data_IF_009990101479
#
_entry.id   IF_009990101479
#
_cell.length_a   1.000
_cell.length_b   1.000
_cell.length_c   1.000
_cell.angle_alpha   90.00
_cell.angle_beta   90.00
_cell.angle_gamma   90.00
#
_symmetry.space_group_name_H-M   'P 1'
#
loop_
_entity.id
_entity.type
_entity.pdbx_description
1 polymer ?
#
# COMPACT_ATOMS: atom_id res chain seq x y z
N UNK A 1 -12.52 17.14 9.15
CA UNK A 1 -10.90 18.00 9.40
C UNK A 1 -10.11 18.39 7.68
N UNK A 2 -9.51 19.39 7.44
CA UNK A 2 -9.75 19.41 6.10
C UNK A 2 -8.74 18.01 5.20
N UNK A 3 -9.35 18.40 4.06
CA UNK A 3 -8.80 17.30 3.25
C UNK A 3 -7.41 16.77 2.95
N UNK A 4 -6.34 18.01 3.01
CA UNK A 4 -4.93 17.76 2.90
C UNK A 4 -4.56 17.48 3.99
N UNK A 5 -5.10 17.81 5.56
CA UNK A 5 -4.33 16.93 6.74
C UNK A 5 -4.92 15.74 7.12
N UNK A 6 -5.93 15.28 6.37
CA UNK A 6 -6.36 13.58 6.12
C UNK A 6 -5.50 12.85 5.06
N UNK A 7 -5.03 13.16 3.90
CA UNK A 7 -3.50 12.90 3.34
C UNK A 7 -1.93 12.63 3.54
N UNK A 8 -2.16 14.00 4.51
CA UNK A 8 -1.28 13.95 5.47
C UNK A 8 -0.92 12.20 6.40
N UNK A 9 -1.85 12.41 7.14
CA UNK A 9 -2.02 11.57 7.89
C UNK A 9 -2.39 9.92 7.07
N UNK A 10 -3.20 9.94 6.06
CA UNK A 10 -2.89 8.77 5.27
C UNK A 10 -1.70 8.02 4.86
N UNK A 11 -1.35 9.11 4.17
CA UNK A 11 0.17 8.60 4.02
C UNK A 11 1.41 8.50 4.80
N UNK A 12 1.14 9.19 6.08
CA UNK A 12 2.13 8.71 7.42
C UNK A 12 1.65 7.25 7.79
N UNK A 13 0.35 7.02 7.83
CA UNK A 13 -0.31 6.13 7.71
C UNK A 13 0.20 4.62 7.59
N UNK A 14 0.10 4.91 5.53
CA UNK A 14 0.74 4.02 4.86
C UNK A 14 2.27 3.67 4.76
N UNK A 15 2.73 4.43 5.09
CA UNK A 15 4.47 4.34 4.70
C UNK A 15 4.92 3.74 6.65
N UNK A 16 4.13 3.56 7.36
CA UNK A 16 4.33 2.81 8.94
C UNK A 16 3.84 1.83 8.58
N UNK A 17 2.70 1.52 8.00
CA UNK A 17 2.28 0.13 7.74
C UNK A 17 3.00 -0.67 6.58
N UNK A 18 3.57 -0.31 5.68
CA UNK A 18 4.72 -0.93 4.73
C UNK A 18 6.30 -1.17 5.72
N UNK A 19 6.72 0.01 6.22
CA UNK A 19 7.46 -0.38 7.36
C UNK A 19 7.31 -1.29 7.91
N UNK A 20 6.83 -1.97 8.84
CA UNK A 20 5.88 -2.49 9.71
C UNK A 20 5.84 -4.19 8.75
N UNK A 21 5.46 -4.15 7.76
CA UNK A 21 5.15 -5.24 7.19
C UNK A 21 6.65 -5.82 6.71
N UNK A 22 7.54 -4.74 6.74
CA UNK A 22 9.11 -5.13 5.88
C UNK A 22 9.81 -5.41 7.39
N UNK A 23 9.55 -4.94 8.26
CA UNK A 23 10.44 -5.18 9.52
C UNK A 23 9.70 -7.07 9.91
N UNK A 24 8.54 -6.99 9.60
CA UNK A 24 8.00 -8.58 9.57
C UNK A 24 8.45 -9.85 8.57
N UNK A 25 8.88 -9.58 7.64
CA UNK A 25 9.69 -10.07 6.56
C UNK A 25 11.04 -9.95 6.91
N UNK A 26 11.83 -9.28 7.42
CA UNK A 26 13.19 -9.12 8.39
C UNK A 26 13.17 -10.21 8.88
N UNK A 27 12.05 -10.43 10.20
CA UNK A 27 12.14 -10.84 11.20
C UNK A 27 11.95 -12.48 11.21
N UNK A 28 11.59 -12.97 9.92
CA UNK A 28 10.89 -14.25 9.37
C UNK A 28 12.36 -14.69 8.61
N UNK A 29 14.29 -14.01 8.33
CA UNK A 29 14.94 -14.09 7.90
C UNK A 29 15.99 -13.71 8.93
N UNK A 30 15.89 -13.66 10.01
CA UNK A 30 16.89 -12.69 10.86
C UNK A 30 18.25 -13.21 10.40
N UNK A 31 18.40 -14.69 10.30
CA UNK A 31 19.48 -15.40 9.73
C UNK A 31 20.27 -15.03 8.99
N UNK A 32 19.36 -14.54 7.61
CA UNK A 32 20.00 -13.99 6.51
C UNK A 32 20.34 -12.32 6.73
N UNK A 33 19.28 -11.86 6.95
CA UNK A 33 19.68 -10.41 7.73
C UNK A 33 20.99 -9.97 8.70
N UNK A 34 21.34 -11.27 9.75
CA UNK A 34 22.06 -11.37 10.52
C UNK A 34 23.67 -11.14 9.66
N UNK A 35 23.80 -11.40 8.56
CA UNK A 35 24.92 -11.61 7.41
C UNK A 35 25.15 -10.14 6.92
N UNK A 36 23.98 -9.54 6.46
CA UNK A 36 24.07 -8.08 6.22
C UNK A 36 24.71 -7.19 6.98
N UNK A 37 25.32 -6.20 6.43
CA UNK A 37 25.91 -4.88 6.87
C UNK A 37 24.98 -4.03 7.33
N UNK A 38 25.13 -3.33 8.60
CA UNK A 38 24.36 -1.90 9.16
C UNK A 38 24.15 -0.73 8.24
N UNK A 39 25.13 -0.83 7.68
CA UNK A 39 24.54 0.35 6.75
C UNK A 39 23.74 0.23 5.28
N UNK A 40 23.93 -1.17 4.82
CA UNK A 40 22.76 -1.99 3.51
C UNK A 40 21.67 -1.92 4.23
N UNK A 41 21.87 -2.56 5.83
CA UNK A 41 19.86 -2.29 6.46
C UNK A 41 19.07 -0.94 6.75
N UNK A 42 20.27 -0.29 6.96
CA UNK A 42 19.60 1.40 7.08
C UNK A 42 19.16 2.14 5.79
N UNK A 43 20.08 1.03 4.68
CA UNK A 43 19.59 1.70 2.83
C UNK A 43 18.28 1.33 2.87
N UNK A 44 17.45 0.26 3.10
CA UNK A 44 16.33 -0.69 2.92
C UNK A 44 15.32 0.68 2.97
N UNK A 45 15.14 1.24 3.86
CA UNK A 45 14.26 2.45 4.34
C UNK A 45 13.88 3.19 3.08
N UNK A 46 15.16 3.98 2.90
CA UNK A 46 14.72 5.32 2.23
C UNK A 46 15.10 4.53 0.21
N UNK A 47 15.37 3.14 0.12
CA UNK A 47 15.48 2.57 -1.04
C UNK A 47 14.02 2.04 -1.71
N UNK A 48 13.25 1.95 -0.63
CA UNK A 48 12.19 1.67 -0.29
C UNK A 48 11.16 2.73 -0.90
N UNK A 49 11.35 3.62 -0.04
CA UNK A 49 10.52 4.29 0.01
C UNK A 49 9.85 5.31 -1.47
N UNK A 50 10.33 5.45 -2.75
CA UNK A 50 10.06 5.74 -3.75
C UNK A 50 8.60 4.99 -4.24
N UNK A 51 8.83 3.32 -4.22
CA UNK A 51 7.62 2.52 -4.50
C UNK A 51 5.98 2.69 -3.35
N UNK A 52 6.62 2.57 -2.04
CA UNK A 52 5.28 3.09 -1.01
C UNK A 52 5.00 4.35 -1.17
N UNK A 53 5.72 5.65 -1.75
CA UNK A 53 4.81 7.10 -1.73
C UNK A 53 4.23 6.60 -3.22
N UNK A 54 4.54 5.54 -4.26
CA UNK A 54 3.73 5.33 -5.85
C UNK A 54 3.18 4.71 -5.33
N UNK A 55 2.50 3.70 -4.18
CA UNK A 55 1.39 3.14 -4.00
C UNK A 55 0.06 3.50 -3.36
N UNK A 56 1.00 4.49 -1.72
CA UNK A 56 -0.31 5.80 -1.72
C UNK A 56 -0.17 6.53 -2.73
N UNK A 57 0.03 6.76 -3.90
CA UNK A 57 -0.61 7.50 -4.84
C UNK A 57 -1.62 7.01 -5.30
N UNK A 58 -1.19 5.95 -6.01
CA UNK A 58 -2.19 5.07 -6.78
C UNK A 58 -3.95 4.79 -5.74
N UNK A 59 -3.72 4.66 -4.65
CA UNK A 59 -5.22 4.67 -3.30
C UNK A 59 -5.48 6.24 -3.48
N UNK A 60 -4.60 7.43 -3.41
CA UNK A 60 -5.20 8.34 -3.56
C UNK A 60 -5.65 9.23 -4.58
N UNK A 61 -5.40 8.98 -5.58
CA UNK A 61 -6.33 8.94 -7.26
C UNK A 61 -7.36 8.41 -7.17
N UNK A 62 -8.07 7.66 -6.57
CA UNK A 62 -9.27 6.92 -6.14
C UNK A 62 -10.30 7.49 -5.25
N UNK A 63 -9.32 7.90 -3.91
CA UNK A 63 -9.91 8.62 -3.32
C UNK A 63 -10.61 9.75 -3.46
N UNK A 64 -9.42 10.65 -4.43
CA UNK A 64 -9.59 11.79 -4.60
C UNK A 64 -10.86 12.14 -5.66
N UNK A 65 -10.69 11.17 -6.89
CA UNK A 65 -11.79 10.96 -7.42
C UNK A 65 -13.56 11.00 -6.25
N UNK A 66 -13.58 10.14 -5.54
CA UNK A 66 -14.86 10.05 -4.21
C UNK A 66 -14.66 11.17 -3.95
N UNK A 67 -13.96 11.34 -3.28
CA UNK A 67 -14.23 13.08 -2.70
C UNK A 67 -14.51 14.24 -3.53
N UNK A 68 -14.03 14.39 -5.26
CA UNK A 68 -14.15 15.11 -5.81
C UNK A 68 -15.81 14.58 -6.24
N UNK A 69 -16.45 13.34 -6.33
CA UNK A 69 -17.73 12.90 -6.31
C UNK A 69 -18.61 13.57 -5.35
N UNK A 70 -18.54 13.19 -3.99
CA UNK A 70 -19.20 13.31 -2.96
C UNK A 70 -18.94 15.40 -2.59
N UNK A 71 -18.19 15.99 -3.24
CA UNK A 71 -18.15 17.78 -3.50
C UNK A 71 -19.54 18.21 -4.07
N UNK A 72 -19.89 17.03 -5.54
CA UNK A 72 -21.24 17.62 -5.96
C UNK A 72 -22.36 17.33 -5.70
N UNK A 73 -22.25 15.93 -4.66
CA UNK A 73 -23.72 15.29 -4.28
C UNK A 73 -23.93 16.53 -2.69
N UNK A 74 -24.74 17.02 -2.69
CA UNK A 74 -25.05 18.26 -1.58
C UNK A 74 -26.22 17.26 -0.76
N UNK A 75 -26.10 15.57 -0.08
CA UNK A 75 -26.91 14.86 0.68
C UNK A 75 -26.52 14.21 1.31
N UNK A 76 -26.55 14.20 2.69
CA UNK A 76 -26.15 13.66 4.00
C UNK A 76 -25.86 11.99 4.12
N UNK A 77 -27.12 11.77 3.07
CA UNK A 77 -27.15 10.23 2.69
C UNK A 77 -25.84 9.83 1.86
N UNK A 78 -25.42 10.55 0.94
CA UNK A 78 -24.43 10.57 -0.34
C UNK A 78 -22.65 10.60 0.43
N UNK A 79 -22.98 11.47 1.30
CA UNK A 79 -21.81 12.37 2.53
C UNK A 79 -21.33 11.22 3.25
N UNK A 80 -22.32 9.93 3.60
CA UNK A 80 -22.15 8.86 4.71
C UNK A 80 -21.52 7.79 3.75
N UNK A 81 -22.41 7.91 2.67
CA UNK A 81 -21.83 6.52 1.64
C UNK A 81 -20.55 6.54 1.26
N UNK A 82 -19.99 7.76 0.75
CA UNK A 82 -18.83 7.62 0.06
C UNK A 82 -17.48 7.73 1.05
N UNK A 83 -18.29 8.36 1.78
CA UNK A 83 -17.42 8.34 3.83
C UNK A 83 -16.79 6.78 3.90
N UNK A 84 -18.16 6.06 4.06
CA UNK A 84 -17.92 4.87 3.87
C UNK A 84 -17.45 3.97 3.24
N UNK A 85 -17.17 4.10 1.68
CA UNK A 85 -16.55 3.74 0.46
C UNK A 85 -15.13 3.91 1.08
N UNK A 86 -14.30 5.26 0.96
CA UNK A 86 -13.45 5.42 1.34
C UNK A 86 -12.42 4.39 2.65
N UNK A 87 -13.15 4.04 3.87
CA UNK A 87 -12.75 3.48 4.62
C UNK A 87 -13.05 2.00 4.17
N UNK A 88 -13.89 1.54 3.60
CA UNK A 88 -13.74 -0.04 2.54
C UNK A 88 -12.57 0.20 2.07
N UNK A 89 -12.15 0.93 1.29
CA UNK A 89 -11.12 1.11 0.48
C UNK A 89 -9.80 0.73 0.79
N UNK A 90 -9.79 1.63 1.98
CA UNK A 90 -8.28 1.72 2.59
C UNK A 90 -8.06 0.10 3.92
N UNK A 91 -9.61 -0.34 4.20
CA UNK A 91 -9.49 -1.72 5.40
C UNK A 91 -8.98 -2.61 4.08
N UNK A 92 -9.67 -2.45 2.82
CA UNK A 92 -9.57 -3.55 1.96
C UNK A 92 -8.05 -3.82 1.64
N UNK A 93 -7.64 -2.71 1.13
CA UNK A 93 -5.58 -2.75 0.80
C UNK A 93 -5.00 -3.17 1.84
N UNK A 94 -5.48 -2.88 2.84
CA UNK A 94 -4.78 -3.24 4.09
C UNK A 94 -4.87 -5.11 4.49
N UNK A 95 -6.16 -5.32 4.77
CA UNK A 95 -6.09 -6.59 4.44
C UNK A 95 -5.19 -7.43 3.52
N UNK A 96 -5.33 -6.87 1.86
CA UNK A 96 -4.81 -7.18 0.96
C UNK A 96 -3.23 -7.50 1.10
N UNK A 97 -2.99 -6.43 1.63
CA UNK A 97 -1.24 -6.56 1.48
C UNK A 97 -0.61 -7.46 2.67
N UNK A 98 -1.67 -7.41 4.12
CA UNK A 98 -1.33 -8.75 4.87
C UNK A 98 -1.51 -10.04 4.49
N UNK A 99 -2.36 -10.16 3.11
CA UNK A 99 -2.05 -11.53 2.75
C UNK A 99 -1.24 -11.83 1.61
N UNK A 100 -0.92 -10.79 0.81
CA UNK A 100 0.33 -10.36 0.03
C UNK A 100 1.66 -11.20 0.48
N UNK A 101 1.73 -9.66 2.11
CA UNK A 101 2.81 -10.41 2.68
C UNK A 101 2.95 -11.70 3.52
N UNK A 102 1.94 -12.33 3.62
CA UNK A 102 1.96 -13.57 4.29
C UNK A 102 2.16 -14.43 3.58
N UNK A 103 1.67 -14.49 1.94
CA UNK A 103 2.29 -15.53 1.54
C UNK A 103 3.20 -15.22 1.02
N UNK A 104 3.95 -13.90 0.85
CA UNK A 104 5.35 -13.53 0.19
C UNK A 104 6.11 -14.60 1.09
N UNK A 105 6.25 -14.04 2.66
CA UNK A 105 7.42 -14.79 3.41
C UNK A 105 6.95 -16.20 3.34
N UNK A 106 5.62 -16.77 3.29
CA UNK A 106 5.62 -18.44 2.86
C UNK A 106 5.97 -18.80 1.49
N UNK A 107 6.26 -18.45 0.67
CA UNK A 107 6.48 -18.64 -0.70
C UNK A 107 8.39 -18.80 -0.67
N UNK A 108 8.30 -17.27 -0.02
CA UNK A 108 10.10 -17.05 -0.35
C UNK A 108 10.87 -18.10 0.70
N UNK A 109 10.03 -18.58 1.80
CA UNK A 109 11.66 -19.75 1.83
C UNK A 109 11.60 -20.92 1.16
N UNK A 110 10.72 -21.12 0.17
CA UNK A 110 11.28 -22.36 -0.65
C UNK A 110 11.36 -21.86 -1.81
N UNK A 111 10.87 -20.66 -2.48
CA UNK A 111 11.17 -19.70 -4.26
C UNK A 111 12.02 -19.30 -3.96
N UNK A 112 12.72 -18.73 -2.82
CA UNK A 112 13.47 -17.14 -3.00
C UNK A 112 13.13 -16.36 -3.77
N UNK A 113 12.17 -16.00 -3.49
CA UNK A 113 11.27 -14.36 -5.10
C UNK A 113 10.19 -14.45 -3.91
N UNK A 114 10.23 -13.34 -4.54
CA UNK A 114 8.74 -12.42 -3.77
C UNK A 114 7.49 -13.12 -4.77
N UNK A 115 5.94 -12.53 -4.11
CA UNK A 115 5.11 -12.69 -4.36
C UNK A 115 4.85 -12.45 -5.80
N UNK A 116 4.94 -13.48 -6.83
CA UNK A 116 4.65 -13.31 -8.53
C UNK A 116 3.56 -13.97 -9.12
N UNK A 117 3.10 -13.63 -10.96
CA UNK A 117 1.72 -14.29 -11.04
C UNK A 117 2.53 -15.68 -11.24
N UNK A 118 3.17 -16.26 -11.56
CA UNK A 118 2.99 -17.74 -11.36
C UNK A 118 3.13 -18.51 -10.31
N UNK A 119 3.18 -18.07 -8.86
CA UNK A 119 2.77 -18.47 -7.71
C UNK A 119 1.53 -17.92 -7.33
N UNK A 120 0.94 -17.19 -8.31
CA UNK A 120 -0.47 -16.70 -7.82
C UNK A 120 -1.45 -17.67 -8.95
N UNK A 121 -0.73 -18.38 -9.91
CA UNK A 121 -1.59 -19.00 -11.14
C UNK A 121 -1.56 -20.64 -10.16
N UNK A 122 -0.80 -21.17 -9.54
CA UNK A 122 -0.91 -22.02 -8.32
C UNK A 122 -2.27 -21.88 -7.52
N UNK A 123 -2.90 -21.23 -7.05
CA UNK A 123 -3.86 -20.59 -6.66
C UNK A 123 -5.43 -21.07 -7.71
N UNK A 124 -5.24 -21.42 -8.99
CA UNK A 124 -5.94 -22.18 -9.62
C UNK A 124 -7.02 -23.46 -9.03
N UNK A 125 -5.66 -24.04 -7.81
CA UNK A 125 -6.30 -25.32 -6.82
C UNK A 125 -6.10 -24.96 -5.73
N UNK A 126 -6.44 -24.21 -4.93
CA UNK A 126 -6.35 -23.64 -3.61
C UNK A 126 -5.90 -24.66 -2.30
N UNK A 127 -6.86 -25.99 -2.71
CA UNK A 127 -7.03 -26.59 -2.03
C UNK A 127 -5.12 -27.68 -1.89
N UNK A 128 -4.43 -27.27 -3.09
CA UNK A 128 -3.20 -28.32 -2.71
C UNK A 128 -2.23 -26.78 -2.22
N UNK A 129 -2.75 -26.05 -2.28
CA UNK A 129 -1.55 -24.88 -1.58
C UNK A 129 -1.49 -24.47 -0.18
N UNK A 130 -2.61 -24.77 0.12
CA UNK A 130 -2.78 -25.14 1.27
C UNK A 130 -2.94 -26.25 2.21
N UNK A 131 -3.04 -27.55 1.33
CA UNK A 131 -2.62 -29.03 1.80
C UNK A 131 -1.09 -29.34 1.68
N UNK A 132 -0.06 -28.37 1.07
CA UNK A 132 1.03 -28.52 1.21
C UNK A 132 2.08 -27.30 2.40
N UNK A 133 1.48 -26.35 2.71
CA UNK A 133 1.57 -25.77 3.51
C UNK A 133 1.93 -26.02 5.24
N UNK A 134 2.78 -25.58 5.71
CA UNK A 134 3.46 -25.59 6.45
C UNK A 134 3.16 -24.89 8.04
N UNK A 135 3.63 -25.63 9.33
CA UNK A 135 2.62 -24.96 10.02
C UNK A 135 3.32 -23.71 10.33
N UNK A 136 4.37 -22.88 10.12
CA UNK A 136 5.16 -22.29 10.26
C UNK A 136 4.13 -21.18 9.51
N UNK A 137 4.35 -21.55 8.17
CA UNK A 137 3.04 -21.12 7.13
C UNK A 137 2.14 -20.37 7.33
N UNK A 138 1.40 -21.11 7.94
CA UNK A 138 0.11 -20.63 9.19
C UNK A 138 -0.03 -19.79 10.21
N UNK A 139 1.27 -19.60 11.09
CA UNK A 139 1.70 -19.24 12.15
C UNK A 139 1.45 -17.35 11.26
N UNK A 140 2.56 -17.92 10.53
CA UNK A 140 2.71 -16.26 9.54
C UNK A 140 1.77 -15.78 8.81
N UNK A 141 1.00 -16.03 8.27
CA UNK A 141 -0.18 -15.50 7.71
C UNK A 141 -1.43 -15.00 8.84
N UNK A 142 -1.17 -16.01 9.95
CA UNK A 142 -2.05 -15.64 10.88
C UNK A 142 -1.75 -14.09 11.89
N UNK A 143 -0.42 -14.06 11.97
CA UNK A 143 0.69 -12.81 12.42
C UNK A 143 0.51 -11.90 11.36
N UNK A 144 0.49 -12.01 10.32
CA UNK A 144 0.09 -10.79 9.47
C UNK A 144 -1.17 -10.46 9.11
N UNK A 145 -2.34 -11.40 9.63
CA UNK A 145 -3.88 -10.74 9.54
C UNK A 145 -4.01 -10.04 10.75
N UNK A 146 -3.08 -10.35 11.49
CA UNK A 146 -3.39 -9.69 13.25
C UNK A 146 -2.74 -8.30 12.94
N UNK A 147 -1.67 -8.36 12.49
CA UNK A 147 -0.64 -6.92 12.19
C UNK A 147 -2.10 -5.87 11.41
N UNK A 148 -2.21 -6.56 10.23
CA UNK A 148 -3.99 -5.97 9.60
C UNK A 148 -4.75 -5.14 10.73
N UNK A 149 -5.28 -6.50 11.14
CA UNK A 149 -6.36 -5.78 11.92
C UNK A 149 -5.96 -4.52 12.92
N UNK A 150 -4.53 -4.59 13.84
CA UNK A 150 -4.26 -3.35 14.56
C UNK A 150 -4.42 -2.19 13.53
N UNK A 151 -3.74 -2.49 12.37
CA UNK A 151 -4.05 -1.65 11.47
C UNK A 151 -4.83 -0.76 10.98
N UNK A 152 -6.21 -1.44 10.61
CA UNK A 152 -6.92 -1.23 10.68
C UNK A 152 -7.97 -0.50 11.92
N UNK A 153 -7.95 -1.25 13.25
CA UNK A 153 -8.32 0.05 13.97
C UNK A 153 -7.86 1.16 14.20
N UNK A 154 -5.87 1.16 13.91
CA UNK A 154 -5.42 2.99 13.88
C UNK A 154 -5.76 3.15 12.70
N UNK A 155 -6.45 2.69 11.44
CA UNK A 155 -6.92 3.46 10.49
C UNK A 155 -7.97 4.20 10.75
N UNK A 156 -8.80 3.72 11.63
CA UNK A 156 -10.31 3.76 12.04
C UNK A 156 -10.48 4.59 12.77
N UNK A 157 -9.68 4.92 13.79
CA UNK A 157 -9.42 5.66 14.78
C UNK A 157 -8.49 6.97 14.85
N UNK A 158 -7.88 7.22 14.09
CA UNK A 158 -6.91 8.53 13.90
C UNK A 158 -6.68 8.93 12.54
N UNK A 159 -7.18 8.07 11.83
CA UNK A 159 -6.62 8.36 10.15
C UNK A 159 -8.12 9.11 9.35
N UNK A 160 -9.16 7.86 9.64
CA UNK A 160 -10.51 7.87 8.90
C UNK A 160 -10.91 9.17 9.31
N UNK A 161 -11.70 9.75 8.59
CA UNK A 161 -12.81 10.78 8.64
C UNK A 161 -14.24 10.68 8.36
N UNK A 162 -15.14 11.58 8.81
CA UNK A 162 -16.67 11.77 8.14
C UNK A 162 -16.23 12.78 6.96
N UNK A 163 -16.17 12.74 5.84
CA UNK A 163 -16.54 13.62 4.45
C UNK A 163 -17.72 14.45 4.38
N UNK A 164 -17.52 15.81 4.93
CA UNK A 164 -19.06 16.45 4.91
C UNK A 164 -18.51 17.37 3.22
N UNK A 165 -19.69 17.53 2.41
CA UNK A 165 -19.89 18.33 1.39
C UNK A 165 -20.70 19.25 1.88
N UNK A 166 -19.68 20.52 1.26
CA UNK A 166 -20.26 21.87 1.59
C UNK A 166 -21.42 22.39 0.53
N UNK A 167 -22.09 23.39 0.96
CA UNK A 167 -23.13 24.19 -0.16
C UNK A 167 -21.55 24.99 -0.83
N UNK A 168 -21.15 25.16 -2.48
CA UNK A 168 -21.14 25.67 -3.28
C UNK A 168 -22.10 26.95 -3.35
N UNK A 169 -20.91 27.66 -3.91
CA UNK A 169 -21.73 29.04 -5.26
C UNK A 169 -20.63 28.40 -6.43
N UNK A 170 -21.84 29.20 -7.28
CA UNK A 170 -21.08 28.78 -8.78
C UNK A 170 -19.47 29.31 -8.97
N UNK A 171 -19.03 30.32 -8.39
CA UNK A 171 -17.45 30.32 -8.23
C UNK A 171 -16.63 29.16 -7.36
N UNK A 172 -16.98 28.73 -6.56
CA UNK A 172 -16.31 27.68 -5.06
C UNK A 172 -16.74 26.34 -6.24
N UNK A 173 -17.70 26.23 -7.18
CA UNK A 173 -17.97 24.94 -8.03
C UNK A 173 -16.51 24.92 -8.97
N UNK A 174 -16.70 26.51 -9.49
CA UNK A 174 -16.04 26.49 -10.93
C UNK A 174 -14.12 26.05 -10.19
N UNK A 175 -14.06 26.85 -8.73
CA UNK A 175 -12.02 26.67 -8.53
C UNK A 175 -12.18 25.70 -8.42
N UNK A 176 -13.53 24.23 -7.43
CA UNK A 176 -12.80 23.10 -7.95
C UNK A 176 -12.82 22.14 -8.92
N UNK A 177 -13.98 22.44 -9.84
CA UNK A 177 -13.48 21.72 -10.97
C UNK A 177 -11.98 22.07 -11.21
N UNK A 178 -11.64 23.07 -11.44
CA UNK A 178 -10.52 23.59 -12.03
C UNK A 178 -9.15 23.19 -10.90
N UNK A 179 -9.07 22.92 -9.61
CA UNK A 179 -8.27 22.10 -9.25
C UNK A 179 -7.91 21.15 -9.01
N UNK A 180 -9.05 20.12 -9.50
CA UNK A 180 -9.49 18.95 -9.60
C UNK A 180 -8.15 18.11 -10.41
N UNK A 181 -7.92 18.79 -11.92
CA UNK A 181 -6.41 18.26 -12.57
C UNK A 181 -5.41 18.91 -11.91
N UNK A 182 -5.42 19.62 -11.56
CA UNK A 182 -3.85 20.11 -10.72
C UNK A 182 -3.28 18.84 -10.01
N UNK A 183 -4.83 18.90 -8.63
CA UNK A 183 -4.36 17.64 -8.23
C UNK A 183 -4.43 16.24 -8.41
N UNK A 184 -4.87 16.28 -9.40
CA UNK A 184 -4.68 14.95 -10.30
C UNK A 184 -3.54 14.84 -11.05
N UNK A 185 -2.72 15.81 -11.42
CA UNK A 185 -1.35 15.76 -12.19
C UNK A 185 -0.33 15.80 -10.90
N UNK A 186 -0.83 15.99 -9.53
CA UNK A 186 0.23 16.33 -8.63
C UNK A 186 0.46 14.45 -8.03
N UNK A 187 -0.53 13.99 -8.38
CA UNK A 187 -0.68 12.28 -7.51
C UNK A 187 0.12 12.01 -8.67
N UNK A 188 -0.10 11.87 -10.29
CA UNK A 188 0.54 11.12 -11.43
C UNK A 188 1.90 11.16 -11.25
N UNK A 189 2.32 12.45 -10.85
CA UNK A 189 4.12 12.82 -10.49
C UNK A 189 4.48 12.13 -9.41
N UNK A 190 3.27 11.64 -8.33
CA UNK A 190 3.63 10.91 -7.25
C UNK A 190 3.72 9.96 -6.85
N UNK A 191 2.74 9.23 -8.22
CA UNK A 191 2.62 8.22 -8.75
C UNK A 191 3.71 7.49 -9.80
N UNK A 192 4.28 8.48 -10.77
CA UNK A 192 5.58 7.58 -11.42
C UNK A 192 6.91 8.08 -10.80
N UNK A 193 6.36 8.52 -9.33
CA UNK A 193 7.81 8.88 -8.84
C UNK A 193 8.73 9.69 -9.47
N UNK A 194 8.27 10.81 -9.39
CA UNK A 194 8.98 12.26 -10.19
C UNK A 194 9.00 12.78 -11.18
N UNK A 195 9.75 13.48 -11.94
CA UNK A 195 10.12 14.15 -12.64
C UNK A 195 10.84 13.48 -13.71
N UNK A 196 11.44 12.21 -13.59
CA UNK A 196 12.17 11.01 -14.65
C UNK A 196 11.56 10.92 -15.46
N UNK A 197 12.41 10.88 -16.77
CA UNK A 197 11.80 10.23 -18.26
C UNK A 197 11.06 8.98 -17.88
N UNK A 198 11.78 8.01 -17.38
CA UNK A 198 11.26 6.74 -17.00
C UNK A 198 10.70 6.64 -15.81
N UNK A 199 8.89 6.24 -15.91
CA UNK A 199 8.04 6.11 -14.14
C UNK A 199 9.53 5.31 -13.79
N UNK A 200 8.84 5.48 -12.22
CA UNK A 200 9.80 4.17 -11.12
C UNK A 200 9.07 2.75 -11.42
N UNK A 201 10.21 1.76 -11.51
CA UNK A 201 10.06 0.44 -11.34
C UNK A 201 10.58 -0.63 -10.40
N UNK A 202 10.70 -1.73 -10.43
CA UNK A 202 10.89 -2.32 -8.97
C UNK A 202 12.39 -2.06 -8.99
N UNK A 203 13.20 -2.17 -10.00
CA UNK A 203 14.93 -2.21 -10.06
C UNK A 203 14.94 -0.83 -9.45
N UNK A 204 14.17 0.71 -9.05
CA UNK A 204 14.68 1.94 -8.45
C UNK A 204 14.98 1.24 -7.28
N UNK A 205 14.17 0.35 -6.36
CA UNK A 205 14.67 0.15 -5.06
C UNK A 205 15.97 -0.98 -5.20
N UNK A 206 16.43 -1.54 -6.15
CA UNK A 206 17.45 -2.49 -5.92
C UNK A 206 18.84 -1.94 -5.92
N UNK A 207 19.65 -1.90 -4.72
CA UNK A 207 21.19 -1.25 -5.01
C UNK A 207 22.06 -2.05 -3.60
N UNK A 208 21.42 -3.16 -2.83
CA UNK A 208 22.46 -3.88 -2.44
C UNK A 208 22.99 -5.89 -3.98
N UNK A 209 24.12 -5.87 -3.93
CA UNK A 209 24.14 -7.54 -4.12
C UNK A 209 23.13 -8.25 -3.42
N UNK A 210 23.06 -8.59 -2.23
CA UNK A 210 22.08 -9.31 -1.85
C UNK A 210 20.65 -9.56 -2.52
N UNK A 211 20.23 -10.39 -2.92
CA UNK A 211 18.85 -10.17 -3.44
C UNK A 211 17.67 -9.85 -2.53
N UNK A 212 18.45 -10.61 -1.41
CA UNK A 212 16.87 -10.53 -0.20
C UNK A 212 16.93 -9.25 0.41
N UNK A 213 17.80 -8.38 0.16
CA UNK A 213 17.67 -6.62 0.61
C UNK A 213 17.25 -5.93 -0.52
N UNK A 214 17.26 -6.38 -1.84
CA UNK A 214 16.42 -5.53 -2.76
C UNK A 214 15.22 -6.05 -2.72
N UNK A 215 15.19 -7.56 -2.48
CA UNK A 215 13.18 -7.82 -2.20
C UNK A 215 12.56 -7.76 -1.22
N UNK A 216 12.99 -6.86 0.01
CA UNK A 216 12.27 -6.17 1.15
C UNK A 216 12.43 -5.47 0.79
N UNK A 217 13.31 -4.35 0.05
CA UNK A 217 12.91 -3.32 -0.31
C UNK A 217 12.09 -3.12 -1.28
N UNK A 218 11.56 -3.73 -2.12
CA UNK A 218 10.22 -3.61 -3.00
C UNK A 218 8.86 -3.60 -1.98
N UNK A 219 8.02 -2.68 -2.05
CA UNK A 219 6.62 -2.75 -1.47
C UNK A 219 5.58 -3.90 -2.45
N UNK A 220 5.30 -4.91 -1.16
CA UNK A 220 5.23 -6.13 -2.07
C UNK A 220 3.74 -6.19 -3.35
N UNK A 221 2.70 -5.14 -2.61
CA UNK A 221 1.74 -4.58 -3.34
C UNK A 221 1.58 -3.93 -4.38
N UNK A 222 3.37 -3.36 -4.60
CA UNK A 222 3.74 -2.66 -5.85
C UNK A 222 4.10 -3.62 -7.04
N UNK A 223 5.09 -4.50 -6.24
CA UNK A 223 5.49 -6.27 -7.00
C UNK A 223 3.84 -6.77 -7.56
N UNK A 224 3.48 -6.89 -7.42
CA UNK A 224 2.17 -7.55 -7.44
C UNK A 224 1.29 -6.77 -8.40
N UNK A 225 1.37 -5.88 -8.12
CA UNK A 225 0.19 -4.89 -8.79
C UNK A 225 1.40 -5.07 -10.98
N UNK A 226 2.55 -4.83 -10.46
CA UNK A 226 3.16 -4.78 -11.77
C UNK A 226 3.32 -5.84 -12.68
N UNK A 227 3.41 -7.22 -11.73
CA UNK A 227 3.49 -8.30 -12.22
C UNK A 227 2.14 -9.02 -13.41
N UNK A 228 0.76 -8.17 -12.62
CA UNK A 228 -0.71 -8.34 -13.03
C UNK A 228 -1.13 -7.69 -14.10
N UNK A 229 -0.39 -6.30 -14.21
CA UNK A 229 -0.68 -5.66 -15.31
C UNK A 229 0.16 -5.46 -16.98
#
# INVERSE_FOLDING_TARGET
MNNLKYFIKLFVFWLFYFFVNRLFFIANYLEEFSKISSDELLQIFPNSFGLDISFIGYLSVVIVLFLFLNSLALSKRINTFISGIIYWINTFFIVVSALIIGGEISLYAEWGTKLNFTALSHFAIPSEVFATGSIANYITMFIAILIAVVFVKIYSLYVHQYFIATKYNVKQFVYKLLKLPLVLGILLLIVRGGWQEIPINLSDAYFSKNIIVNDVSVNPNWNLLQNIL
#
